data_IF_422051430205
#
_entry.id   IF_422051430205
#
_cell.length_a   1.000
_cell.length_b   1.000
_cell.length_c   1.000
_cell.angle_alpha   90.00
_cell.angle_beta   90.00
_cell.angle_gamma   90.00
#
_symmetry.space_group_name_H-M   'P 1'
#
loop_
_entity.id
_entity.type
_entity.pdbx_description
1 polymer ?
#
# COMPACT_ATOMS: atom_id res chain seq x y z
N UNK A 1 16.90 -15.81 -14.48
CA UNK A 1 15.98 -13.79 -14.11
C UNK A 1 15.84 -13.90 -12.88
N UNK A 2 15.77 -12.54 -12.45
CA UNK A 2 15.53 -12.10 -11.38
C UNK A 2 14.38 -12.14 -11.28
N UNK A 3 13.96 -12.72 -9.95
CA UNK A 3 12.51 -13.14 -9.48
C UNK A 3 11.67 -11.42 -9.36
N UNK A 4 12.74 -10.40 -9.09
CA UNK A 4 12.06 -8.99 -8.77
C UNK A 4 11.47 -8.70 -10.51
N UNK A 5 12.56 -8.87 -11.42
CA UNK A 5 12.15 -8.68 -12.89
C UNK A 5 11.33 -9.97 -13.63
N UNK A 6 10.90 -11.05 -12.78
CA UNK A 6 9.53 -11.50 -13.51
C UNK A 6 8.22 -10.89 -12.87
N UNK A 7 8.36 -10.18 -11.66
CA UNK A 7 7.23 -8.95 -11.08
C UNK A 7 7.49 -7.55 -12.16
N UNK A 8 8.37 -7.74 -12.88
CA UNK A 8 8.04 -6.16 -13.85
C UNK A 8 8.48 -4.93 -12.27
N UNK A 9 9.71 -5.64 -11.60
CA UNK A 9 10.71 -4.97 -10.72
C UNK A 9 11.74 -4.16 -11.19
N UNK A 10 12.08 -3.35 -10.43
CA UNK A 10 13.73 -2.99 -10.68
C UNK A 10 14.64 -4.27 -10.19
N UNK A 11 15.86 -4.53 -10.78
CA UNK A 11 16.64 -5.54 -10.69
C UNK A 11 17.23 -5.38 -8.94
N UNK A 12 17.33 -6.50 -8.44
CA UNK A 12 17.92 -6.42 -6.99
C UNK A 12 16.67 -5.81 -5.94
N UNK A 13 15.54 -5.73 -6.39
CA UNK A 13 14.08 -5.32 -5.07
C UNK A 13 13.86 -6.65 -4.60
N UNK A 14 14.29 -6.28 -3.03
CA UNK A 14 14.24 -7.30 -2.30
C UNK A 14 12.84 -7.22 -1.45
N UNK A 15 11.99 -8.24 -1.54
CA UNK A 15 10.40 -8.29 -0.70
C UNK A 15 10.68 -7.75 0.74
N UNK A 16 10.01 -6.89 1.55
CA UNK A 16 9.81 -6.54 2.53
C UNK A 16 9.05 -6.91 3.40
N UNK A 17 8.99 -8.37 3.86
CA UNK A 17 7.57 -8.83 4.67
C UNK A 17 7.63 -8.42 6.25
N UNK A 18 7.04 -8.11 6.91
CA UNK A 18 7.18 -8.42 8.23
C UNK A 18 5.39 -8.91 8.34
N UNK A 19 4.90 -9.72 9.76
CA UNK A 19 4.18 -9.73 10.03
C UNK A 19 2.64 -9.46 9.76
N UNK A 20 1.70 -9.67 9.76
CA UNK A 20 0.51 -8.85 9.44
C UNK A 20 -0.70 -9.71 10.23
N UNK A 21 -1.70 -9.29 11.30
CA UNK A 21 -2.48 -9.70 11.87
C UNK A 21 -3.65 -11.17 11.56
N UNK A 22 -4.04 -12.01 11.56
CA UNK A 22 -4.44 -13.20 10.78
C UNK A 22 -6.28 -12.41 10.06
N UNK A 23 -6.81 -11.36 10.56
CA UNK A 23 -7.64 -10.72 10.35
C UNK A 23 -7.65 -9.98 9.21
N UNK A 24 -6.05 -9.10 9.16
CA UNK A 24 -5.68 -8.31 7.83
C UNK A 24 -5.83 -9.38 6.59
N UNK A 25 -5.02 -10.81 7.39
CA UNK A 25 -4.80 -11.81 6.17
C UNK A 25 -6.18 -12.24 5.72
N UNK A 26 -6.88 -12.47 6.40
CA UNK A 26 -8.30 -12.64 6.37
C UNK A 26 -9.58 -12.32 5.24
N UNK A 27 -9.19 -10.58 5.62
CA UNK A 27 -9.61 -9.88 4.90
C UNK A 27 -9.24 -9.37 3.18
N UNK A 28 -7.82 -9.65 3.51
CA UNK A 28 -7.07 -9.21 2.38
C UNK A 28 -7.79 -10.95 1.39
N UNK A 29 -7.69 -12.06 1.75
CA UNK A 29 -8.05 -13.36 0.98
C UNK A 29 -9.30 -13.05 -0.49
N UNK A 30 -10.38 -12.28 -0.17
CA UNK A 30 -11.25 -11.95 -0.75
C UNK A 30 -10.78 -10.90 -1.61
N UNK A 31 -10.00 -10.37 -1.62
CA UNK A 31 -9.58 -9.27 -3.12
C UNK A 31 -7.77 -10.10 -3.54
N UNK A 32 -7.05 -10.11 -2.78
CA UNK A 32 -6.07 -10.95 -3.39
C UNK A 32 -6.46 -11.93 -4.66
N UNK A 33 -5.51 -11.57 -5.81
CA UNK A 33 -5.76 -12.67 -7.11
C UNK A 33 -4.83 -13.35 -6.69
N UNK A 34 -5.67 -14.95 -7.38
CA UNK A 34 -5.18 -16.05 -6.72
C UNK A 34 -3.51 -15.86 -7.64
N UNK A 35 -2.10 -16.35 -6.64
CA UNK A 35 -1.23 -16.64 -7.35
C UNK A 35 -0.64 -15.21 -7.43
N UNK A 36 -0.98 -13.85 -7.00
CA UNK A 36 -0.43 -12.36 -7.02
C UNK A 36 0.26 -12.49 -5.76
N UNK A 37 2.02 -11.95 -6.09
CA UNK A 37 2.46 -12.17 -4.82
C UNK A 37 2.60 -11.47 -4.03
N UNK A 38 2.66 -11.09 -2.73
CA UNK A 38 2.78 -10.32 -1.63
C UNK A 38 4.23 -10.00 -1.63
N UNK A 39 4.31 -8.84 -1.88
CA UNK A 39 5.90 -8.14 -1.91
C UNK A 39 6.32 -7.63 -0.58
N UNK A 40 5.61 -6.69 0.14
CA UNK A 40 5.93 -5.70 1.29
C UNK A 40 4.54 -5.72 2.35
N UNK A 41 5.09 -6.17 3.18
CA UNK A 41 3.57 -6.21 4.39
C UNK A 41 4.44 -5.66 5.59
N UNK A 42 3.41 -4.84 6.30
CA UNK A 42 3.96 -4.60 7.81
C UNK A 42 2.53 -4.19 8.29
N UNK A 43 2.30 -4.25 9.56
CA UNK A 43 1.35 -3.69 10.51
C UNK A 43 1.73 -2.89 11.99
N UNK A 44 1.38 -2.01 12.24
CA UNK A 44 1.40 -1.21 13.91
C UNK A 44 1.24 -1.76 14.51
N UNK A 45 2.10 -1.23 15.55
CA UNK A 45 2.13 -2.00 17.27
C UNK A 45 0.59 -2.25 17.71
N UNK A 46 -0.32 -1.66 17.18
CA UNK A 46 -1.45 -2.50 17.62
C UNK A 46 -2.37 -3.23 16.82
N UNK A 47 -1.82 -4.02 15.61
CA UNK A 47 -2.34 -4.59 14.76
C UNK A 47 -4.19 -4.11 13.79
N UNK A 48 -3.79 -2.65 14.10
CA UNK A 48 -5.07 -2.23 13.61
C UNK A 48 -5.26 -1.63 12.70
N UNK A 49 -3.92 -1.21 11.92
CA UNK A 49 -3.88 -0.87 10.23
C UNK A 49 -2.33 -1.66 9.58
N UNK A 50 -2.33 -2.66 8.74
CA UNK A 50 -1.73 -3.07 7.83
C UNK A 50 -1.83 -2.48 6.53
N UNK A 51 -0.34 -2.31 6.26
CA UNK A 51 0.22 -2.03 4.66
C UNK A 51 0.10 -3.66 4.03
N UNK A 52 -0.14 -3.68 2.98
CA UNK A 52 0.51 -4.77 2.12
C UNK A 52 0.35 -4.94 0.23
N UNK A 53 1.14 -4.87 0.03
CA UNK A 53 1.82 -4.14 -1.42
C UNK A 53 2.17 -5.56 -2.06
N UNK A 54 1.59 -5.61 -3.28
CA UNK A 54 1.94 -6.65 -4.65
C UNK A 54 2.75 -5.68 -5.71
N UNK A 55 3.27 -6.41 -6.79
CA UNK A 55 3.42 -5.80 -7.83
C UNK A 55 2.38 -4.70 -8.30
N UNK A 56 1.39 -5.49 -8.95
CA UNK A 56 0.46 -4.69 -9.25
C UNK A 56 -0.39 -3.68 -8.28
N UNK A 57 -0.82 -3.87 -6.98
CA UNK A 57 -1.37 -2.61 -6.22
C UNK A 57 -0.72 -2.75 -4.61
N UNK A 58 -1.13 -1.32 -4.32
CA UNK A 58 -1.02 -1.33 -2.96
C UNK A 58 -2.72 -1.53 -1.84
N UNK A 59 -2.21 -2.32 -0.43
CA UNK A 59 -3.37 -2.39 -0.07
C UNK A 59 -3.24 -2.25 1.07
N UNK A 60 -4.64 -1.11 1.54
CA UNK A 60 -4.42 -1.18 3.68
C UNK A 60 -5.29 -1.39 3.97
N UNK A 61 -5.12 -2.02 4.79
CA UNK A 61 -6.25 -2.65 5.69
C UNK A 61 -6.12 -2.35 7.13
N UNK A 62 -7.54 -1.62 7.60
CA UNK A 62 -8.57 -1.54 9.12
C UNK A 62 -8.92 -2.24 9.61
N UNK A 63 -8.44 -2.66 10.22
CA UNK A 63 -8.95 -3.87 11.66
C UNK A 63 -10.07 -3.18 12.51
N UNK A 64 -11.08 -3.55 13.10
CA UNK A 64 -12.16 -3.16 14.11
C UNK A 64 -11.65 -2.57 15.12
N UNK A 65 -10.90 -2.84 15.61
CA UNK A 65 -9.74 -1.82 16.92
C UNK A 65 -9.76 0.03 16.21
N UNK A 66 -9.93 0.39 14.90
CA UNK A 66 -9.80 1.23 14.72
C UNK A 66 -11.40 1.76 13.96
N UNK A 67 -12.37 1.38 14.77
CA UNK A 67 -13.71 2.00 14.17
C UNK A 67 -14.60 1.24 13.17
N UNK A 68 -13.74 0.18 12.77
CA UNK A 68 -15.53 -0.41 12.09
C UNK A 68 -16.07 -0.66 12.74
N UNK A 69 -18.06 -1.13 12.43
CA UNK A 69 -18.73 -1.26 13.44
C UNK A 69 -18.48 -2.61 13.43
N UNK A 70 -19.73 -3.22 14.52
CA UNK A 70 -19.66 -4.50 14.85
C UNK A 70 -19.15 -6.09 13.96
N UNK A 71 -18.85 -5.83 12.65
CA UNK A 71 -18.15 -6.77 11.49
C UNK A 71 -17.15 -6.15 10.48
N UNK A 72 -15.84 -6.70 10.89
CA UNK A 72 -14.78 -6.92 10.16
C UNK A 72 -13.58 -6.01 9.66
N UNK A 73 -12.79 -6.29 9.36
CA UNK A 73 -12.00 -5.38 8.70
C UNK A 73 -12.07 -5.04 7.59
N UNK A 74 -11.64 -3.38 7.29
CA UNK A 74 -11.72 -3.07 6.23
C UNK A 74 -10.85 -2.82 5.08
N UNK A 75 -11.08 -3.11 4.24
CA UNK A 75 -9.66 -3.51 2.96
C UNK A 75 -9.80 -1.92 2.35
N UNK A 76 -8.57 -1.44 1.66
CA UNK A 76 -8.53 -0.24 0.38
C UNK A 76 -7.85 -0.66 -0.45
N UNK A 77 -7.72 -0.57 -1.87
CA UNK A 77 -7.33 -0.68 -2.80
C UNK A 77 -6.45 0.36 -3.38
N UNK A 78 -5.25 0.43 -3.92
CA UNK A 78 -4.71 1.43 -4.30
C UNK A 78 -3.99 1.01 -5.84
N UNK A 79 -4.17 0.91 -7.00
CA UNK A 79 -3.79 0.70 -8.01
C UNK A 79 -2.11 1.77 -8.07
N UNK A 80 -1.22 0.90 -8.62
CA UNK A 80 -0.12 2.00 -8.35
C UNK A 80 -0.24 3.35 -8.75
N UNK A 81 -1.03 3.37 -10.59
CA UNK A 81 -1.19 4.41 -11.30
C UNK A 81 -2.09 5.47 -10.41
N UNK A 82 -3.18 5.12 -9.33
CA UNK A 82 -4.14 5.66 -8.93
C UNK A 82 -3.27 6.38 -7.60
N UNK A 83 -1.98 6.37 -7.55
CA UNK A 83 -1.33 7.27 -6.07
C UNK A 83 -0.25 7.78 -6.74
N UNK A 84 -0.20 9.21 -6.48
CA UNK A 84 0.48 10.24 -6.47
C UNK A 84 1.69 10.82 -6.05
N UNK A 85 1.38 10.42 -4.85
CA UNK A 85 2.60 10.47 -3.87
C UNK A 85 2.17 9.63 -2.66
N UNK A 86 3.83 9.74 -1.88
CA UNK A 86 3.73 8.60 -0.89
C UNK A 86 4.94 9.20 -0.09
N UNK A 87 3.74 9.80 1.03
CA UNK A 87 4.97 10.20 2.05
C UNK A 87 5.24 9.72 3.70
N UNK A 88 6.42 9.60 3.73
CA UNK A 88 6.70 9.18 4.91
C UNK A 88 6.73 10.88 6.23
N UNK A 89 6.47 10.56 7.37
CA UNK A 89 6.65 11.37 8.39
C UNK A 89 7.30 11.24 9.60
N UNK A 90 8.12 10.89 9.86
CA UNK A 90 9.00 10.60 11.08
C UNK A 90 8.36 11.34 12.42
N UNK A 91 8.27 11.05 13.52
CA UNK A 91 7.63 11.73 14.83
C UNK A 91 8.86 10.85 16.10
N UNK A 92 8.23 11.48 16.88
CA UNK A 92 9.35 11.27 18.22
C UNK A 92 9.82 9.82 18.65
N UNK A 93 9.10 8.96 18.08
CA UNK A 93 9.08 7.17 18.56
C UNK A 93 8.59 6.32 17.86
N UNK A 94 8.02 7.03 16.62
CA UNK A 94 7.35 6.26 15.31
C UNK A 94 7.16 7.07 14.15
N UNK A 95 6.56 6.51 12.85
CA UNK A 95 6.22 7.06 11.84
C UNK A 95 5.02 6.84 11.36
N UNK A 96 5.06 8.06 10.43
CA UNK A 96 3.35 7.70 9.83
C UNK A 96 3.61 7.91 8.14
N UNK A 97 2.72 6.94 7.70
CA UNK A 97 3.31 7.09 6.21
C UNK A 97 1.85 7.17 5.92
N UNK A 98 1.88 8.55 4.62
CA UNK A 98 0.51 8.97 3.84
C UNK A 98 0.96 8.59 2.47
N UNK A 99 -0.46 7.85 1.71
CA UNK A 99 -0.62 7.29 0.82
C UNK A 99 -1.66 8.69 -0.01
N UNK A 100 -0.84 9.30 -1.19
CA UNK A 100 -2.24 10.36 -1.50
C UNK A 100 -2.53 10.12 -3.09
N UNK A 101 -3.61 10.05 -3.87
CA UNK A 101 -4.13 9.33 -4.13
C UNK A 101 -5.81 10.32 -4.38
N UNK A 102 -6.06 10.00 -6.18
CA UNK A 102 -7.42 10.66 -6.44
C UNK A 102 -8.47 10.06 -6.19
N UNK A 103 -10.25 9.97 -5.65
CA UNK A 103 -11.20 9.69 -5.83
C UNK A 103 -12.07 11.14 -5.86
N UNK A 104 -13.31 10.35 -5.90
CA UNK A 104 -14.47 10.85 -6.52
C UNK A 104 -15.30 10.96 -4.78
N UNK A 105 -15.16 9.46 -4.60
CA UNK A 105 -16.00 9.25 -3.13
C UNK A 105 -14.92 9.23 -1.40
N UNK A 106 -13.68 9.16 -1.86
CA UNK A 106 -12.74 8.88 -0.68
C UNK A 106 -12.72 7.28 -0.53
N UNK A 107 -13.56 6.25 -0.71
CA UNK A 107 -13.10 5.01 -0.66
C UNK A 107 -12.27 4.20 -1.72
N UNK A 108 -12.16 4.72 -3.02
CA UNK A 108 -11.77 4.33 -3.82
C UNK A 108 -10.55 5.14 -4.76
N UNK A 109 -9.81 4.63 -4.86
CA UNK A 109 -8.38 5.24 -5.95
C UNK A 109 -8.90 5.26 -7.51
N UNK A 110 -9.15 6.30 -8.47
CA UNK A 110 -9.35 6.35 -9.72
C UNK A 110 -8.03 6.47 -10.70
N UNK A 111 -8.34 5.67 -11.61
CA UNK A 111 -7.00 5.68 -12.68
C UNK A 111 -7.42 6.51 -14.05
N UNK A 112 -6.53 6.49 -14.47
CA UNK A 112 -6.84 7.38 -15.99
C UNK A 112 -7.65 8.32 -16.10
N UNK A 113 -8.37 9.02 -16.77
CA UNK A 113 -9.37 9.61 -17.51
C UNK A 113 -10.32 9.98 -15.82
N UNK A 114 -10.49 9.21 -15.28
CA UNK A 114 -11.47 8.77 -14.20
C UNK A 114 -10.33 9.58 -12.71
N UNK A 115 -9.50 9.70 -12.78
CA UNK A 115 -8.29 9.96 -11.91
C UNK A 115 -7.80 11.93 -12.09
N UNK A 116 -8.31 12.48 -13.73
CA UNK A 116 -7.60 13.36 -13.87
C UNK A 116 -9.42 14.58 -13.30
N UNK A 117 -10.36 13.69 -12.87
CA UNK A 117 -11.56 14.39 -12.83
C UNK A 117 -12.02 14.51 -11.52
N UNK A 118 -10.92 13.64 -10.51
CA UNK A 118 -11.08 13.02 -9.21
C UNK A 118 -10.53 14.45 -8.18
N UNK A 119 -10.86 14.60 -7.32
CA UNK A 119 -10.45 15.18 -6.13
C UNK A 119 -9.22 14.76 -5.14
N UNK A 120 -7.87 14.99 -4.86
CA UNK A 120 -6.76 14.65 -4.25
C UNK A 120 -7.05 14.50 -2.93
N UNK A 121 -7.36 12.89 -2.05
CA UNK A 121 -7.54 12.18 -1.06
C UNK A 121 -5.78 11.91 -0.33
N UNK A 122 -6.27 11.26 0.65
CA UNK A 122 -5.28 11.11 1.71
C UNK A 122 -5.48 10.03 2.72
N UNK A 123 -5.01 8.88 2.54
CA UNK A 123 -5.28 7.77 3.32
C UNK A 123 -3.90 7.83 4.37
N UNK A 124 -4.01 7.98 5.61
CA UNK A 124 -3.12 8.29 6.66
C UNK A 124 -3.31 6.40 7.40
N UNK A 125 -2.12 6.69 7.32
CA UNK A 125 -1.38 5.03 8.06
C UNK A 125 -0.52 5.21 9.26
N UNK A 126 -1.39 5.34 10.37
CA UNK A 126 0.20 5.53 11.78
C UNK A 126 -0.27 4.36 12.68
N UNK A 127 0.29 4.27 13.57
CA UNK A 127 1.66 4.58 13.95
C UNK A 127 2.34 3.84 13.75
N UNK A 128 4.13 3.30 12.87
CA UNK A 128 4.60 2.73 12.44
C UNK A 128 6.28 2.47 13.28
N UNK A 129 6.71 1.67 13.65
CA UNK A 129 8.15 1.77 14.04
C UNK A 129 8.73 1.98 13.21
N UNK A 130 9.61 2.90 13.90
CA UNK A 130 10.44 3.76 12.93
C UNK A 130 11.68 2.54 12.14
N UNK A 131 12.10 1.57 12.68
CA UNK A 131 12.71 0.83 11.03
C UNK A 131 12.08 -0.17 10.62
N UNK A 132 11.21 -0.51 10.73
CA UNK A 132 10.25 -1.26 9.96
C UNK A 132 9.44 -1.00 9.20
N UNK A 133 8.99 0.47 9.45
CA UNK A 133 8.37 1.66 9.08
C UNK A 133 8.76 2.27 7.61
N UNK A 134 10.46 2.49 8.25
CA UNK A 134 11.36 2.86 7.00
C UNK A 134 11.95 2.10 5.90
N UNK A 135 11.86 0.86 5.70
CA UNK A 135 12.39 -0.01 5.08
C UNK A 135 10.98 -0.51 4.57
N UNK A 136 10.10 -0.47 4.92
CA UNK A 136 8.68 -0.68 4.12
C UNK A 136 8.43 0.67 2.98
N UNK A 137 8.50 1.81 3.39
CA UNK A 137 8.38 3.10 2.63
C UNK A 137 9.45 3.03 2.32
N UNK A 138 10.68 2.54 1.83
CA UNK A 138 11.60 2.85 1.09
C UNK A 138 11.13 1.40 -0.13
N UNK A 139 11.03 -0.02 -0.14
CA UNK A 139 10.63 -0.70 -0.99
C UNK A 139 9.10 0.07 -1.36
N UNK A 140 8.24 0.63 -1.14
CA UNK A 140 6.99 0.91 -1.86
C UNK A 140 7.39 2.13 -2.37
N UNK A 141 8.32 3.10 -2.51
CA UNK A 141 9.01 4.04 -3.21
C UNK A 141 9.51 3.19 -4.21
N UNK A 142 10.44 2.40 -3.80
CA UNK A 142 10.86 1.46 -5.42
C UNK A 142 9.72 1.24 -6.40
N UNK A 143 8.90 0.34 -6.00
CA UNK A 143 7.75 0.34 -7.05
C UNK A 143 7.13 0.75 -7.47
N UNK A 144 6.70 2.22 -6.53
CA UNK A 144 5.96 3.53 -6.99
C UNK A 144 6.55 3.83 -8.14
N UNK A 145 7.93 4.33 -8.22
CA UNK A 145 8.89 4.55 -9.04
C UNK A 145 8.98 4.38 -10.34
N UNK A 146 9.60 2.47 -10.08
CA UNK A 146 9.19 1.92 -10.85
C UNK A 146 7.78 2.37 -12.28
N UNK A 147 6.52 1.99 -11.54
CA UNK A 147 5.43 2.05 -12.18
C UNK A 147 5.29 3.22 -12.77
N UNK A 148 5.73 4.39 -11.91
CA UNK A 148 5.45 5.34 -12.86
C UNK A 148 6.54 5.58 -13.94
N UNK A 149 7.50 5.42 -13.73
CA UNK A 149 8.69 5.39 -14.98
C UNK A 149 7.76 4.47 -16.23
N UNK A 150 7.23 3.32 -16.03
CA UNK A 150 6.78 2.69 -17.25
C UNK A 150 5.46 3.04 -17.93
N UNK A 151 4.80 3.99 -16.83
CA UNK A 151 3.74 4.68 -17.59
C UNK A 151 3.89 6.08 -18.17
N UNK A 152 5.30 6.58 -18.12
CA UNK A 152 6.02 7.83 -18.49
C UNK A 152 6.30 7.44 -20.22
N UNK A 153 6.51 6.46 -20.35
CA UNK A 153 7.27 5.61 -21.28
C UNK A 153 6.77 5.12 -22.32
N UNK A 154 5.28 4.94 -21.56
CA UNK A 154 4.50 3.97 -22.45
C UNK A 154 3.79 4.88 -23.69
N UNK A 155 3.92 4.57 -24.95
CA UNK A 155 3.78 4.75 -26.82
C UNK A 155 2.17 5.89 -26.78
#
# INVERSE_FOLDING_TARGET
>A
MDIAQQWGLPPEFVPVRYAISDDAKNALRGVLQAGEPVIVSIANEGDTVSIVATPQRLFTVKTAQYGAGAAGASVKEFPWAGIFDIVMTPMTLNLKIAVHYRSNDGRKAEVGRRAMLAKPAVENLMPFELVGGEEVFRALLQIWNSRRAETQNAP
#
